data_IF_451330899887
#
_entry.id   IF_451330899887
#
_cell.length_a   1.000
_cell.length_b   1.000
_cell.length_c   1.000
_cell.angle_alpha   90.00
_cell.angle_beta   90.00
_cell.angle_gamma   90.00
#
_symmetry.space_group_name_H-M   'P 1'
#
loop_
_entity.id
_entity.type
_entity.pdbx_description
1 polymer ?
#
# COMPACT_ATOMS: atom_id res chain seq x y z
N UNK A 1 -2.76 20.60 -9.97
CA UNK A 1 -1.23 19.83 -9.79
C UNK A 1 -1.49 18.54 -9.61
N UNK A 2 -1.01 17.50 -9.99
CA UNK A 2 -1.41 15.82 -9.73
C UNK A 2 -0.68 15.97 -8.15
N UNK A 3 -1.68 15.90 -7.32
CA UNK A 3 -1.19 15.45 -5.68
C UNK A 3 0.00 14.74 -5.21
N UNK A 4 -0.17 13.36 -6.18
CA UNK A 4 0.20 11.86 -6.15
C UNK A 4 2.24 12.55 -6.96
N UNK A 5 1.85 13.31 -7.73
CA UNK A 5 3.36 13.36 -8.67
C UNK A 5 4.15 14.23 -7.96
N UNK A 6 3.63 15.05 -7.09
CA UNK A 6 4.79 16.15 -6.00
C UNK A 6 5.03 15.47 -5.01
N UNK A 7 4.41 14.41 -4.63
CA UNK A 7 5.14 13.38 -3.25
C UNK A 7 5.86 12.36 -3.87
N UNK A 8 5.14 11.86 -5.18
CA UNK A 8 6.70 10.55 -6.00
C UNK A 8 8.13 11.27 -6.52
N UNK A 9 7.91 12.92 -6.74
CA UNK A 9 9.34 13.36 -7.35
C UNK A 9 9.80 14.08 -6.21
N UNK A 10 9.09 13.78 -5.15
CA UNK A 10 9.83 14.08 -3.75
C UNK A 10 10.69 13.02 -3.19
N UNK A 11 10.21 12.07 -3.80
CA UNK A 11 10.82 10.39 -3.34
C UNK A 11 11.88 10.29 -4.06
N UNK A 12 12.04 10.51 -5.07
CA UNK A 12 13.07 10.85 -6.62
C UNK A 12 14.19 11.48 -6.25
N UNK A 13 14.21 12.62 -5.86
CA UNK A 13 15.05 13.87 -5.37
C UNK A 13 15.62 13.33 -4.87
N UNK A 14 15.82 12.50 -3.94
CA UNK A 14 16.65 12.13 -2.60
C UNK A 14 17.82 10.83 -2.57
N UNK A 15 18.72 10.30 -2.97
CA UNK A 15 19.18 9.52 -2.90
C UNK A 15 18.62 8.63 -1.81
N UNK A 16 18.69 8.73 -0.85
CA UNK A 16 18.47 7.45 0.20
C UNK A 16 17.09 7.26 0.13
N UNK A 17 16.58 7.99 -0.24
CA UNK A 17 14.81 7.31 -0.26
C UNK A 17 14.10 7.19 -1.67
N UNK A 18 15.39 7.30 -2.64
CA UNK A 18 15.47 6.56 -3.86
C UNK A 18 15.96 4.61 -4.06
N UNK A 19 16.69 4.33 -3.10
CA UNK A 19 17.43 3.60 -2.99
C UNK A 19 16.38 2.44 -2.25
N UNK A 20 15.72 3.28 -1.40
CA UNK A 20 14.49 2.90 -0.51
C UNK A 20 13.44 2.33 -1.64
N UNK A 21 12.75 3.04 -2.26
CA UNK A 21 11.85 3.17 -2.95
C UNK A 21 12.06 1.71 -4.36
N UNK A 22 13.53 1.95 -4.73
CA UNK A 22 13.84 0.89 -5.33
C UNK A 22 14.40 -0.53 -5.07
N UNK A 23 14.64 -0.47 -4.13
CA UNK A 23 14.63 -2.01 -3.14
C UNK A 23 13.16 -2.41 -2.62
N UNK A 24 12.39 -1.46 -2.96
CA UNK A 24 10.77 -1.27 -2.49
C UNK A 24 9.90 -1.94 -3.84
N UNK A 25 10.44 -1.90 -4.83
CA UNK A 25 9.99 -2.27 -5.98
C UNK A 25 10.80 -3.42 -6.63
N UNK A 26 11.44 -3.70 -6.14
CA UNK A 26 12.59 -4.91 -6.75
C UNK A 26 11.83 -6.00 -5.66
N UNK A 27 11.82 -5.86 -4.65
CA UNK A 27 10.74 -6.80 -3.42
C UNK A 27 9.78 -6.84 -4.48
N UNK A 28 8.55 -6.12 -4.50
CA UNK A 28 7.35 -6.20 -4.68
C UNK A 28 7.53 -6.97 -6.48
N UNK A 29 8.34 -6.63 -7.16
CA UNK A 29 8.79 -7.34 -8.81
C UNK A 29 8.76 -8.84 -8.38
N UNK A 30 9.87 -9.35 -7.22
CA UNK A 30 10.36 -10.62 -7.05
C UNK A 30 9.01 -11.79 -6.34
N UNK A 31 7.80 -10.82 -5.71
CA UNK A 31 7.04 -11.47 -5.18
C UNK A 31 5.79 -11.43 -6.38
N UNK A 32 5.94 -10.69 -7.72
CA UNK A 32 4.98 -10.92 -8.71
C UNK A 32 5.44 -11.94 -9.50
N UNK A 33 6.68 -12.26 -9.38
CA UNK A 33 7.68 -13.68 -10.27
C UNK A 33 6.88 -15.13 -9.50
N UNK A 34 6.80 -14.75 -8.35
CA UNK A 34 6.97 -15.57 -7.49
C UNK A 34 5.19 -16.19 -7.75
N UNK A 35 4.63 -14.95 -7.43
CA UNK A 35 3.16 -15.16 -7.51
C UNK A 35 2.83 -15.89 -8.90
N UNK A 36 3.28 -15.60 -10.04
CA UNK A 36 3.25 -15.60 -11.51
C UNK A 36 3.54 -17.47 -11.21
N UNK A 37 4.48 -17.60 -10.97
CA UNK A 37 4.96 -19.22 -11.15
C UNK A 37 3.95 -20.40 -10.67
N UNK A 38 3.89 -19.78 -9.31
CA UNK A 38 2.71 -20.57 -8.67
C UNK A 38 1.30 -20.36 -8.91
N UNK A 39 1.20 -19.41 -9.44
CA UNK A 39 -0.24 -19.89 -10.68
C UNK A 39 -0.47 -20.36 -11.72
N UNK A 40 0.85 -20.62 -12.39
CA UNK A 40 1.48 -21.55 -13.66
C UNK A 40 1.16 -23.03 -12.65
N UNK A 41 1.91 -23.21 -11.80
CA UNK A 41 2.11 -24.32 -11.23
C UNK A 41 0.15 -24.78 -10.58
N UNK A 42 0.01 -24.00 -9.92
CA UNK A 42 -1.68 -24.13 -9.29
C UNK A 42 -2.76 -24.77 -10.74
N UNK A 43 -2.83 -24.46 -12.02
CA UNK A 43 -3.22 -24.28 -13.14
C UNK A 43 -3.09 -25.50 -13.74
N UNK A 44 -1.99 -26.43 -13.45
CA UNK A 44 -1.55 -28.01 -13.75
C UNK A 44 -2.57 -28.68 -12.61
N UNK A 45 -2.82 -28.44 -11.63
CA UNK A 45 -3.67 -28.67 -10.46
C UNK A 45 -5.00 -28.75 -11.00
N UNK A 46 -5.64 -27.46 -10.57
CA UNK A 46 -7.52 -26.87 -10.64
C UNK A 46 -7.76 -26.78 -11.93
N UNK A 47 -7.10 -26.89 -12.66
CA UNK A 47 -7.49 -26.21 -13.93
C UNK A 47 -7.46 -25.03 -14.25
N UNK A 48 -7.74 -24.21 -15.85
CA UNK A 48 -7.66 -22.75 -16.10
C UNK A 48 -8.99 -21.99 -15.64
N UNK A 49 -10.09 -22.78 -15.94
CA UNK A 49 -11.53 -22.05 -15.38
C UNK A 49 -11.75 -22.12 -13.98
N UNK A 50 -11.48 -22.51 -13.27
CA UNK A 50 -11.26 -22.64 -11.45
C UNK A 50 -10.26 -21.58 -11.11
N UNK A 51 -9.00 -21.52 -11.46
CA UNK A 51 -7.88 -20.67 -11.42
C UNK A 51 -8.34 -19.55 -11.89
N UNK A 52 -9.11 -18.59 -12.53
CA UNK A 52 -9.44 -17.77 -12.74
C UNK A 52 -10.35 -17.57 -11.71
N UNK A 53 -11.73 -18.09 -11.96
CA UNK A 53 -12.85 -18.02 -10.95
C UNK A 53 -12.40 -17.64 -9.42
N UNK A 54 -11.55 -18.35 -9.40
CA UNK A 54 -10.87 -18.39 -7.76
C UNK A 54 -9.98 -16.96 -7.40
N UNK A 55 -9.18 -16.64 -8.31
CA UNK A 55 -8.69 -15.33 -8.77
C UNK A 55 -9.52 -13.85 -8.46
N UNK A 56 -10.52 -14.27 -8.89
CA UNK A 56 -11.48 -13.09 -9.37
C UNK A 56 -12.18 -12.95 -7.86
N UNK A 57 -12.76 -14.11 -7.35
CA UNK A 57 -12.93 -14.12 -5.62
C UNK A 57 -12.00 -13.56 -4.91
N UNK A 58 -10.97 -14.08 -4.88
CA UNK A 58 -10.09 -13.46 -3.83
C UNK A 58 -10.02 -11.98 -4.11
N UNK A 59 -9.56 -11.26 -5.36
CA UNK A 59 -9.51 -9.79 -5.97
C UNK A 59 -10.38 -9.41 -5.62
N UNK A 60 -11.80 -9.46 -5.96
CA UNK A 60 -12.80 -8.79 -5.59
C UNK A 60 -13.26 -8.68 -3.67
N UNK A 61 -12.74 -10.00 -3.08
CA UNK A 61 -13.24 -9.56 -1.52
C UNK A 61 -12.16 -8.67 -1.06
N UNK A 62 -10.67 -9.12 -1.74
CA UNK A 62 -9.26 -8.11 -1.45
C UNK A 62 -10.31 -6.62 -1.62
N UNK A 63 -10.40 -6.40 -2.46
CA UNK A 63 -10.87 -5.01 -2.78
C UNK A 63 -11.59 -4.68 -2.06
N UNK A 64 -12.78 -5.14 -1.50
CA UNK A 64 -14.10 -5.05 -0.92
C UNK A 64 -13.45 -4.69 0.34
N UNK A 65 -12.36 -5.47 0.68
CA UNK A 65 -11.74 -4.96 2.38
C UNK A 65 -11.14 -3.96 2.54
N UNK A 66 -10.20 -3.84 1.50
CA UNK A 66 -9.49 -2.58 1.30
C UNK A 66 -9.46 -1.34 1.46
N UNK A 67 -11.02 -1.07 0.60
CA UNK A 67 -11.74 0.30 0.76
C UNK A 67 -12.13 0.83 1.69
N UNK A 68 -12.83 -0.91 2.46
CA UNK A 68 -13.11 -0.19 3.92
C UNK A 68 -12.07 -0.12 4.74
N UNK A 69 -11.27 -0.79 4.66
CA UNK A 69 -10.17 -0.22 5.63
C UNK A 69 -9.28 1.48 5.43
N UNK A 70 -9.23 1.86 4.12
CA UNK A 70 -8.98 3.31 3.42
C UNK A 70 -9.79 4.00 3.60
N UNK A 71 -11.11 3.86 3.82
CA UNK A 71 -12.27 4.67 4.33
C UNK A 71 -12.03 5.18 5.53
N UNK A 72 -12.05 4.30 6.49
CA UNK A 72 -11.84 4.22 7.82
C UNK A 72 -10.64 5.02 8.17
N UNK A 73 -9.53 4.97 7.31
CA UNK A 73 -8.29 5.63 7.86
C UNK A 73 -8.25 6.94 7.12
N UNK A 74 -9.03 6.99 5.96
CA UNK A 74 -9.22 8.45 5.60
C UNK A 74 -10.18 9.43 6.56
N UNK A 75 -11.03 8.54 7.19
CA UNK A 75 -11.81 9.46 7.72
C UNK A 75 -11.20 10.02 9.34
N UNK A 76 -10.08 8.81 9.99
CA UNK A 76 -9.63 9.76 10.73
C UNK A 76 -8.48 10.41 10.72
N UNK A 77 -7.95 10.99 9.65
CA UNK A 77 -7.11 11.50 8.85
C UNK A 77 -7.86 13.22 8.69
N UNK A 78 -9.17 12.95 8.36
CA UNK A 78 -10.04 13.97 8.10
C UNK A 78 -10.30 14.61 9.49
N UNK A 79 -10.77 13.62 10.63
CA UNK A 79 -11.32 14.01 11.94
C UNK A 79 -9.79 14.99 12.45
N UNK A 80 -8.74 14.28 12.25
CA UNK A 80 -7.39 14.76 12.85
C UNK A 80 -6.96 16.15 12.32
N UNK A 81 -7.30 16.59 10.90
CA UNK A 81 -7.09 17.24 10.44
C UNK A 81 -7.88 18.39 10.73
N UNK A 82 -9.35 18.25 10.73
CA UNK A 82 -10.18 19.17 11.15
C UNK A 82 -10.45 19.61 12.65
N UNK A 83 -9.63 18.86 13.58
CA UNK A 83 -9.60 19.19 14.94
C UNK A 83 -8.35 19.81 15.08
N UNK A 84 -7.39 19.83 14.34
CA UNK A 84 -6.01 20.33 14.47
C UNK A 84 -5.20 19.72 15.56
N UNK A 85 -5.36 18.40 15.76
CA UNK A 85 -4.61 17.81 16.48
C UNK A 85 -3.63 16.49 15.23
N UNK A 86 -2.30 16.85 15.55
CA UNK A 86 -0.90 16.30 14.81
C UNK A 86 -1.26 14.90 15.46
N UNK A 87 -1.23 13.50 14.72
CA UNK A 87 -0.90 12.28 15.53
C UNK A 87 -0.35 11.30 14.09
N UNK A 88 0.71 11.39 14.42
CA UNK A 88 2.13 10.74 13.15
C UNK A 88 1.32 9.12 13.51
N UNK A 89 1.23 8.61 14.14
CA UNK A 89 0.59 7.27 14.06
C UNK A 89 -0.67 6.74 12.99
N UNK A 90 -1.44 8.01 12.64
CA UNK A 90 -2.36 7.62 12.14
C UNK A 90 -1.74 7.60 10.58
N UNK A 91 -0.89 8.54 9.79
CA UNK A 91 -0.20 8.42 8.85
C UNK A 91 0.15 7.43 8.37
N UNK A 92 0.93 6.67 9.63
CA UNK A 92 2.43 5.51 9.09
C UNK A 92 1.28 5.00 9.00
N UNK A 93 0.06 4.18 9.99
CA UNK A 93 -0.80 3.23 9.59
C UNK A 93 -1.61 3.62 8.47
N UNK A 94 -2.02 4.69 8.16
CA UNK A 94 -2.91 4.72 6.47
C UNK A 94 -1.81 4.81 5.22
N UNK A 95 -0.55 4.90 5.39
CA UNK A 95 0.94 4.66 4.94
C UNK A 95 1.19 3.05 4.51
N UNK A 96 1.27 2.57 5.76
CA UNK A 96 1.21 1.39 5.87
C UNK A 96 0.15 -0.02 5.27
N UNK A 97 -0.60 0.81 5.19
CA UNK A 97 -2.41 0.04 4.36
C UNK A 97 -2.83 0.41 2.90
N UNK A 98 -1.54 1.41 2.41
CA UNK A 98 -1.70 1.50 0.93
C UNK A 98 -0.35 0.67 0.24
N UNK A 99 0.50 0.12 0.94
CA UNK A 99 1.62 -1.04 0.36
C UNK A 99 0.66 -2.09 0.14
N UNK A 100 -0.16 -2.69 1.02
CA UNK A 100 -1.38 -3.88 0.76
C UNK A 100 -2.02 -3.86 -0.52
N UNK A 101 -2.31 -2.51 -0.97
CA UNK A 101 -3.27 -1.78 -2.37
C UNK A 101 -2.25 -2.34 -3.44
N UNK A 102 -0.70 -1.73 -3.47
CA UNK A 102 0.37 -2.39 -4.57
C UNK A 102 0.14 -3.90 -4.85
N UNK A 103 -0.32 -5.09 -3.61
CA UNK A 103 -0.36 -6.42 -4.58
C UNK A 103 -1.73 -6.95 -4.69
N UNK A 104 -3.02 -5.64 -5.01
CA UNK A 104 -4.07 -6.26 -5.45
C UNK A 104 -3.60 -5.93 -7.31
N UNK A 105 -2.63 -5.40 -7.93
CA UNK A 105 -2.03 -4.86 -8.93
C UNK A 105 -1.36 -6.61 -9.28
N UNK A 106 -1.24 -7.55 -8.39
CA UNK A 106 -0.42 -8.95 -8.92
C UNK A 106 -2.05 -9.88 -9.21
N UNK A 107 -2.29 -10.51 -10.35
CA UNK A 107 -2.86 -11.19 -10.55
C UNK A 107 -3.27 -12.62 -10.07
N UNK A 108 -2.91 -12.76 -9.05
CA UNK A 108 -2.04 -13.99 -8.68
C UNK A 108 -2.80 -14.66 -7.01
N UNK A 109 -2.94 -16.13 -7.20
CA UNK A 109 -3.23 -16.29 -5.43
C UNK A 109 -2.44 -16.64 -4.69
N UNK A 110 -0.81 -16.18 -4.67
CA UNK A 110 0.15 -16.37 -3.73
C UNK A 110 0.12 -14.50 -3.00
N UNK A 111 -0.19 -13.40 -4.21
CA UNK A 111 -0.40 -12.08 -3.73
C UNK A 111 -1.70 -12.16 -2.70
N UNK A 112 -2.98 -13.19 -2.81
CA UNK A 112 -4.81 -12.43 -2.51
C UNK A 112 -4.65 -13.64 -1.38
N UNK A 113 -3.76 -14.36 -1.36
CA UNK A 113 -4.04 -15.31 -0.10
C UNK A 113 -3.03 -15.51 0.94
N UNK A 114 -1.93 -16.03 0.56
CA UNK A 114 -0.30 -15.49 1.21
C UNK A 114 0.09 -14.53 1.55
N UNK A 115 -0.21 -13.30 0.27
CA UNK A 115 0.04 -11.86 0.32
C UNK A 115 -0.77 -11.13 1.41
N UNK A 116 -2.09 -11.72 1.34
CA UNK A 116 -3.38 -10.95 2.57
C UNK A 116 -2.59 -11.62 4.03
N UNK A 117 -2.19 -12.22 3.85
CA UNK A 117 -2.13 -12.73 5.73
C UNK A 117 -0.31 -12.07 6.04
N UNK A 118 0.74 -12.29 4.95
CA UNK A 118 2.10 -11.65 5.17
C UNK A 118 1.66 -10.16 5.17
N UNK A 119 0.95 -9.58 4.45
CA UNK A 119 0.82 -8.30 4.30
C UNK A 119 -0.02 -7.63 5.47
N UNK A 120 -0.99 -8.56 5.98
CA UNK A 120 -1.88 -7.90 7.12
C UNK A 120 -0.98 -8.06 8.01
N UNK A 121 -0.33 -9.01 8.81
CA UNK A 121 0.76 -8.90 10.01
C UNK A 121 2.17 -8.22 9.61
N UNK A 122 2.46 -8.13 8.47
CA UNK A 122 3.80 -7.20 8.03
C UNK A 122 3.72 -5.92 7.43
N UNK A 123 2.27 -5.69 7.08
CA UNK A 123 2.28 -4.16 6.54
C UNK A 123 3.01 -3.06 7.47
N UNK A 124 2.57 -3.38 8.91
CA UNK A 124 2.66 -2.52 10.03
C UNK A 124 4.19 -2.45 10.15
N UNK A 125 4.98 -3.17 10.37
CA UNK A 125 6.60 -3.88 10.50
C UNK A 125 7.62 -2.57 9.31
N UNK A 126 6.90 -3.10 7.91
CA UNK A 126 7.19 -2.96 6.64
C UNK A 126 7.05 -1.49 6.59
N UNK A 127 5.76 -0.87 7.10
CA UNK A 127 5.66 0.33 6.74
C UNK A 127 6.48 0.92 7.49
N UNK A 128 6.13 0.51 8.91
CA UNK A 128 7.56 1.57 9.95
C UNK A 128 8.40 1.59 9.48
N UNK A 129 8.98 0.37 8.46
CA UNK A 129 10.71 0.39 8.32
C UNK A 129 10.83 1.34 7.20
N UNK A 130 9.89 1.37 6.22
CA UNK A 130 9.88 2.15 5.48
C UNK A 130 9.78 3.44 5.44
N UNK A 131 9.00 3.74 6.43
CA UNK A 131 8.77 5.08 6.82
C UNK A 131 9.76 5.96 7.51
N UNK A 132 10.85 4.60 8.35
CA UNK A 132 11.97 5.33 8.87
C UNK A 132 13.05 5.52 7.84
N UNK A 133 13.44 4.44 6.70
CA UNK A 133 14.57 4.52 5.84
C UNK A 133 14.29 5.85 4.93
N UNK A 134 12.71 6.00 4.95
CA UNK A 134 12.18 7.03 3.75
C UNK A 134 12.63 8.44 4.50
N UNK A 135 12.44 8.58 5.59
CA UNK A 135 12.69 10.14 6.60
C UNK A 135 11.66 10.61 6.12
N UNK A 136 10.80 9.89 6.66
CA UNK A 136 9.08 10.74 5.71
C UNK A 136 8.82 11.62 6.90
N UNK A 137 8.77 13.18 6.63
CA UNK A 137 8.50 14.16 7.64
C UNK A 137 6.38 14.36 7.74
N UNK A 138 6.32 13.44 8.53
CA UNK A 138 4.98 13.46 8.26
C UNK A 138 4.09 15.29 9.42
N UNK A 139 5.45 15.51 9.90
CA UNK A 139 4.47 16.92 10.51
C UNK A 139 4.51 18.02 9.42
N UNK A 140 5.10 17.76 8.27
CA UNK A 140 5.51 18.88 6.60
C UNK A 140 3.95 18.18 6.09
N UNK A 141 3.93 17.00 6.35
CA UNK A 141 2.70 16.23 5.17
C UNK A 141 1.00 16.84 5.91
N UNK A 142 1.54 16.93 7.53
CA UNK A 142 0.36 17.05 8.13
C UNK A 142 -0.50 18.74 7.85
N UNK A 143 0.95 19.48 7.68
CA UNK A 143 1.07 21.18 7.83
C UNK A 143 0.46 21.20 6.24
N UNK A 144 0.72 20.77 5.15
CA UNK A 144 0.58 21.15 3.92
C UNK A 144 -0.88 20.70 3.96
N UNK A 145 -1.76 19.14 4.29
CA UNK A 145 -2.85 19.11 4.24
C UNK A 145 -3.87 19.34 4.91
N UNK A 146 -3.33 20.40 6.16
CA UNK A 146 -3.68 21.31 6.82
C UNK A 146 -4.41 22.43 6.32
N UNK A 147 -3.29 22.88 5.58
CA UNK A 147 -3.44 24.49 4.52
C UNK A 147 -3.85 24.10 3.72
N UNK A 148 -4.45 22.94 2.96
CA UNK A 148 -4.89 22.40 1.88
C UNK A 148 -6.77 22.31 2.25
N UNK A 149 -6.83 22.11 3.39
CA UNK A 149 -8.19 22.04 3.94
C UNK A 149 -8.53 23.10 4.21
N UNK A 150 -8.20 24.36 4.40
CA UNK A 150 -8.37 25.73 5.14
C UNK A 150 -8.55 26.30 3.51
N UNK A 151 -8.15 26.04 1.98
CA UNK A 151 -8.06 26.42 0.87
C UNK A 151 -9.31 26.39 0.55
N UNK A 152 -10.36 25.07 1.02
CA UNK A 152 -11.41 24.67 0.11
C UNK A 152 -12.55 24.72 0.78
#
# INVERSE_FOLDING_TARGET
MNRLGLFLSDILLYTERRSAFLEWLLFVSLFFILDFLLNIFLMKILGFFNMITLILIFHFSYFIWLQALLSKDGDKIKTMLYLGRYEERQFKVFLSRFIPALFLLSPGIGGMGIGFILVFILARPLGAIMTHRAKIDWKSVYEILRLEQERV
#
